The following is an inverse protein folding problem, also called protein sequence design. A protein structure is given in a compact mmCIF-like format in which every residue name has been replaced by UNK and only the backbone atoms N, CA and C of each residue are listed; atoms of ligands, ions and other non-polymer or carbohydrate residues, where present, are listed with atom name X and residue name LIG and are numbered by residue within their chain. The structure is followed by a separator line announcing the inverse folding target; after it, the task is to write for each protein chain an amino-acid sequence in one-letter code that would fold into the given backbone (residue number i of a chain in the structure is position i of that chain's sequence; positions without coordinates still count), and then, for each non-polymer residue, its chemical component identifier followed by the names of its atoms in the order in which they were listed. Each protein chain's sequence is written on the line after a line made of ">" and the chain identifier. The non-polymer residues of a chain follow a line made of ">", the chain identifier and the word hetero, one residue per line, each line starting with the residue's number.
data_IF_679371714528
#
_entry.id   IF_679371714528
#
_cell.length_a   1.000
_cell.length_b   1.000
_cell.length_c   1.000
_cell.angle_alpha   90.00
_cell.angle_beta   90.00
_cell.angle_gamma   90.00
#
_symmetry.space_group_name_H-M   'P 1'
#
loop_
_entity.id
_entity.type
_entity.pdbx_description
1 polymer ?
#
# COMPACT_ATOMS: atom_id res chain seq x y z
N UNK A 1 -43.18 11.64 37.70
CA UNK A 1 -42.69 10.14 37.84
C UNK A 1 -41.83 10.27 36.71
N UNK A 2 -40.25 10.97 36.50
CA UNK A 2 -39.36 10.45 35.21
C UNK A 2 -38.63 9.04 35.13
N UNK A 3 -38.43 8.61 34.45
CA UNK A 3 -37.34 7.35 34.28
C UNK A 3 -36.43 7.81 33.82
N UNK A 4 -35.48 7.32 34.79
CA UNK A 4 -33.99 7.32 34.47
C UNK A 4 -33.25 6.19 32.69
N UNK A 5 -32.83 6.54 32.29
CA UNK A 5 -31.89 5.88 31.67
C UNK A 5 -31.33 6.01 30.19
N UNK A 6 -30.45 6.44 29.83
CA UNK A 6 -29.30 5.23 30.18
C UNK A 6 -27.87 5.70 30.06
N UNK A 7 -27.25 5.25 31.07
CA UNK A 7 -25.83 5.78 31.22
C UNK A 7 -24.72 4.19 31.20
N UNK A 8 -25.50 3.34 30.61
CA UNK A 8 -24.78 2.01 30.41
C UNK A 8 -23.63 2.15 29.07
N UNK A 9 -24.17 2.69 27.99
CA UNK A 9 -23.48 2.61 26.85
C UNK A 9 -22.16 3.39 27.06
N UNK A 10 -22.24 4.94 27.51
CA UNK A 10 -20.91 5.27 27.76
C UNK A 10 -19.78 5.12 28.76
N UNK A 11 -20.16 4.07 29.27
CA UNK A 11 -18.98 3.31 30.04
C UNK A 11 -18.49 2.01 29.11
N UNK A 12 -19.66 1.72 28.70
CA UNK A 12 -18.53 0.40 27.36
C UNK A 12 -17.93 1.60 26.85
N UNK A 13 -17.96 2.63 25.54
CA UNK A 13 -17.51 3.28 25.17
C UNK A 13 -15.55 3.68 26.18
N UNK A 14 -15.97 3.85 27.42
CA UNK A 14 -14.95 4.59 28.50
C UNK A 14 -13.55 3.30 28.54
N UNK A 15 -14.08 2.35 28.47
CA UNK A 15 -13.80 1.71 28.97
C UNK A 15 -12.78 0.56 27.92
N UNK A 16 -13.00 0.52 26.43
CA UNK A 16 -12.51 0.26 25.29
C UNK A 16 -11.16 1.36 25.08
N UNK A 17 -11.38 2.38 25.52
CA UNK A 17 -9.92 3.58 25.65
C UNK A 17 -9.05 3.78 26.28
N UNK A 18 -8.73 2.33 27.13
CA UNK A 18 -8.02 2.26 28.65
C UNK A 18 -6.64 1.38 27.81
N UNK A 19 -6.45 0.60 26.81
CA UNK A 19 -5.65 -0.09 26.59
C UNK A 19 -5.41 0.14 25.26
N UNK A 20 -4.85 1.45 25.09
CA UNK A 20 -3.98 1.54 24.19
C UNK A 20 -2.76 1.77 24.48
N UNK A 21 -1.39 1.23 23.79
CA UNK A 21 0.35 0.95 23.84
C UNK A 21 0.37 2.26 23.97
N UNK A 22 0.75 2.60 24.87
CA UNK A 22 1.18 4.06 24.99
C UNK A 22 2.64 4.27 23.73
N UNK A 23 2.83 4.93 22.40
CA UNK A 23 2.88 4.99 21.63
C UNK A 23 4.32 6.02 21.84
N UNK A 24 5.40 5.74 22.96
CA UNK A 24 6.54 6.46 22.98
C UNK A 24 7.07 5.41 22.72
N UNK A 25 8.24 5.80 21.12
CA UNK A 25 9.41 5.66 21.36
C UNK A 25 9.61 5.79 19.87
N UNK A 26 10.90 6.81 19.63
CA UNK A 26 11.00 6.86 18.11
C UNK A 26 12.10 6.11 17.37
N UNK A 27 12.14 4.49 17.68
CA UNK A 27 12.30 3.46 17.13
C UNK A 27 11.27 2.46 16.53
N UNK A 28 10.42 3.41 15.95
CA UNK A 28 9.17 2.12 15.26
C UNK A 28 9.88 1.96 13.78
N UNK A 29 10.41 1.72 13.19
CA UNK A 29 10.90 0.76 12.25
C UNK A 29 10.66 -0.54 12.49
N UNK A 30 10.78 -1.18 13.59
CA UNK A 30 9.99 -2.36 14.42
C UNK A 30 8.64 -2.69 14.37
N UNK A 31 7.68 -1.66 14.86
CA UNK A 31 6.24 -2.17 14.49
C UNK A 31 5.64 -2.58 13.89
N UNK A 32 6.02 -1.68 12.54
CA UNK A 32 4.96 -2.07 10.71
C UNK A 32 5.69 -3.33 10.24
N UNK A 33 7.31 -3.23 10.77
CA UNK A 33 7.54 -4.61 9.94
C UNK A 33 7.33 -5.49 10.40
N UNK A 34 7.28 -5.42 12.27
CA UNK A 34 6.87 -6.78 12.98
C UNK A 34 5.42 -7.20 12.68
N UNK A 35 4.67 -6.29 12.64
CA UNK A 35 3.23 -6.55 12.21
C UNK A 35 3.29 -7.52 11.02
N UNK A 36 4.03 -6.75 9.52
CA UNK A 36 4.31 -7.67 8.23
C UNK A 36 4.37 -8.80 8.18
N UNK A 37 5.55 -9.46 9.01
CA UNK A 37 6.29 -10.57 9.37
C UNK A 37 5.30 -11.92 10.17
N UNK A 38 4.57 -11.12 10.84
CA UNK A 38 3.71 -12.00 11.84
C UNK A 38 2.65 -12.26 10.76
N UNK A 39 2.09 -11.88 9.39
CA UNK A 39 1.15 -11.98 8.65
C UNK A 39 1.26 -12.44 6.76
N UNK A 40 3.01 -12.48 7.20
CA UNK A 40 3.24 -12.71 5.77
C UNK A 40 3.05 -14.02 4.86
N UNK A 41 3.00 -15.21 5.55
CA UNK A 41 2.86 -16.40 5.26
C UNK A 41 1.16 -16.27 4.66
N UNK A 42 0.26 -15.41 5.30
CA UNK A 42 -1.19 -15.67 4.58
C UNK A 42 -1.66 -14.03 3.94
N UNK A 43 -0.39 -13.47 3.84
CA UNK A 43 -0.64 -11.95 3.50
C UNK A 43 -1.55 -11.92 1.73
N UNK A 44 -0.95 -12.67 1.15
CA UNK A 44 -1.55 -13.05 -0.32
C UNK A 44 -3.00 -13.28 -0.50
N UNK A 45 -3.50 -14.46 0.49
CA UNK A 45 -4.52 -15.24 0.40
C UNK A 45 -5.21 -14.01 1.31
N UNK A 46 -4.95 -13.16 2.01
CA UNK A 46 -6.10 -12.27 3.20
C UNK A 46 -6.31 -11.52 2.19
N UNK A 47 -5.30 -10.93 1.27
CA UNK A 47 -5.63 -9.71 0.03
C UNK A 47 -6.39 -10.15 -0.93
N UNK A 48 -5.67 -11.75 -1.02
CA UNK A 48 -6.81 -11.74 -2.73
C UNK A 48 -8.27 -11.80 -1.83
N UNK A 49 -8.69 -12.33 -1.00
CA UNK A 49 -9.83 -12.96 -0.56
C UNK A 49 -10.48 -11.65 0.26
N UNK A 50 -9.69 -10.58 0.57
CA UNK A 50 -10.77 -9.37 1.11
C UNK A 50 -10.75 -8.59 0.26
N UNK A 51 -10.33 -8.77 -1.31
CA UNK A 51 -10.30 -7.55 -2.54
C UNK A 51 -11.14 -8.61 -3.24
N UNK A 52 -11.64 -10.00 -2.96
CA UNK A 52 -12.25 -10.75 -3.77
C UNK A 52 -11.92 -10.88 -5.22
N UNK A 53 -10.09 -10.68 -4.92
CA UNK A 53 -9.48 -10.86 -6.77
C UNK A 53 -9.57 -10.29 -7.29
N UNK A 54 -10.46 -8.80 -6.89
CA UNK A 54 -10.12 -7.49 -7.85
C UNK A 54 -8.26 -6.54 -7.46
N UNK A 55 -8.00 -6.86 -6.88
CA UNK A 55 -6.46 -6.49 -6.67
C UNK A 55 -5.83 -6.60 -7.75
N UNK A 56 -6.18 -8.28 -8.66
CA UNK A 56 -5.40 -8.44 -9.46
C UNK A 56 -5.49 -7.57 -10.50
N UNK A 57 -6.55 -7.23 -10.87
CA UNK A 57 -7.51 -6.23 -11.86
C UNK A 57 -6.77 -5.15 -12.17
N UNK A 58 -6.89 -4.46 -10.09
CA UNK A 58 -6.27 -3.18 -10.27
C UNK A 58 -4.88 -3.05 -10.46
N UNK A 59 -3.82 -4.23 -10.12
CA UNK A 59 -2.32 -4.41 -10.44
C UNK A 59 -2.12 -4.26 -12.23
N UNK A 60 -3.38 -4.95 -12.61
CA UNK A 60 -3.39 -5.23 -14.27
C UNK A 60 -3.66 -3.54 -14.58
N UNK A 61 -4.00 -2.85 -14.53
CA UNK A 61 -4.15 -1.48 -14.22
C UNK A 61 -3.36 -0.42 -14.18
N UNK A 62 -3.13 -0.29 -13.23
CA UNK A 62 -1.88 -0.09 -12.68
C UNK A 62 -0.67 -0.14 -13.48
N UNK A 63 -0.33 -1.49 -14.33
CA UNK A 63 0.47 -1.62 -14.93
C UNK A 63 0.45 -0.90 -16.28
N UNK A 64 -0.81 -1.15 -16.60
CA UNK A 64 -1.10 -0.38 -18.06
C UNK A 64 -0.86 0.98 -18.23
N UNK A 65 -1.06 1.96 -16.96
CA UNK A 65 -0.93 3.31 -16.70
C UNK A 65 0.35 3.96 -16.65
N UNK A 66 1.62 2.64 -16.73
CA UNK A 66 2.62 2.95 -16.80
C UNK A 66 3.32 2.53 -18.22
N UNK A 67 2.55 1.73 -18.82
CA UNK A 67 2.74 1.50 -20.18
C UNK A 67 2.07 2.45 -21.54
N UNK A 68 1.26 3.55 -20.96
CA UNK A 68 1.07 4.55 -21.36
C UNK A 68 1.76 6.16 -21.72
N UNK A 69 2.59 5.80 -20.16
CA UNK A 69 3.59 7.11 -20.08
C UNK A 69 5.01 6.77 -20.37
N UNK A 70 5.78 4.95 -20.10
CA UNK A 70 6.75 4.40 -20.44
C UNK A 70 6.62 3.27 -21.19
N UNK A 71 6.52 3.24 -22.29
CA UNK A 71 6.52 1.74 -22.87
C UNK A 71 7.36 0.85 -22.61
N UNK A 72 8.41 0.93 -22.61
CA UNK A 72 9.68 -0.01 -22.11
C UNK A 72 10.51 0.98 -21.56
N UNK A 73 9.70 0.72 -19.79
CA UNK A 73 11.00 0.78 -18.81
C UNK A 73 12.02 -0.02 -18.95
N UNK A 74 13.59 0.27 -18.95
CA UNK A 74 14.10 -0.49 -18.33
C UNK A 74 14.60 -1.26 -17.43
N UNK A 75 14.63 0.25 -15.92
CA UNK A 75 15.04 -0.47 -14.99
C UNK A 75 14.28 0.35 -14.02
N UNK A 76 13.29 -0.79 -13.09
CA UNK A 76 11.98 -0.54 -12.19
C UNK A 76 12.10 -0.66 -10.74
N UNK A 77 12.06 0.02 -9.89
CA UNK A 77 11.90 -0.08 -8.35
C UNK A 77 10.62 -0.28 -7.77
N UNK A 78 10.30 -1.33 -7.39
CA UNK A 78 8.87 -1.63 -6.25
C UNK A 78 9.21 -1.28 -5.26
N UNK A 79 8.59 -0.68 -4.47
CA UNK A 79 8.87 0.36 -3.40
C UNK A 79 7.79 -0.30 -2.07
N UNK A 80 7.92 -0.97 -0.90
CA UNK A 80 7.03 -1.52 -0.15
C UNK A 80 6.31 -3.10 -1.31
N UNK A 81 7.18 -3.68 -1.82
CA UNK A 81 6.75 -4.36 -2.73
C UNK A 81 6.49 -5.60 -2.33
N UNK A 82 6.19 -6.17 -0.58
CA UNK A 82 6.01 -7.22 0.00
C UNK A 82 6.14 -8.69 -0.59
N UNK A 83 5.12 -9.21 -1.10
CA UNK A 83 5.60 -10.59 -1.67
C UNK A 83 5.40 -10.41 -2.99
N UNK A 84 6.02 -9.62 -3.71
CA UNK A 84 6.18 -8.92 -5.38
C UNK A 84 5.00 -8.87 -6.21
N UNK A 85 4.10 -9.14 -5.51
CA UNK A 85 2.57 -9.15 -6.68
C UNK A 85 2.63 -8.06 -7.97
N UNK A 86 3.06 -6.87 -7.55
CA UNK A 86 3.29 -6.05 -8.59
C UNK A 86 4.62 -5.98 -9.24
N UNK A 87 5.47 -6.29 -8.76
CA UNK A 87 6.96 -6.62 -9.33
C UNK A 87 6.62 -7.33 -10.48
N UNK A 88 6.11 -8.93 -9.91
CA UNK A 88 5.76 -9.63 -10.74
C UNK A 88 4.47 -9.18 -12.19
N UNK A 89 3.92 -8.05 -12.05
CA UNK A 89 2.71 -7.72 -12.72
C UNK A 89 3.89 -6.89 -13.72
N UNK A 90 4.77 -6.20 -13.27
CA UNK A 90 5.44 -5.18 -14.15
C UNK A 90 6.32 -6.38 -14.87
N UNK A 91 6.74 -7.77 -15.24
CA UNK A 91 7.38 -8.11 -16.32
C UNK A 91 6.18 -8.30 -17.51
N UNK A 92 5.22 -7.30 -17.33
CA UNK A 92 4.46 -6.91 -19.05
C UNK A 92 5.39 -5.95 -19.94
N UNK A 93 5.91 -4.87 -18.90
CA UNK A 93 6.60 -4.35 -19.84
C UNK A 93 7.29 -4.31 -19.91
N UNK A 94 7.91 -5.71 -19.98
CA UNK A 94 9.24 -6.20 -20.59
C UNK A 94 10.60 -5.21 -20.13
N UNK A 95 11.19 -5.25 -18.24
CA UNK A 95 12.00 -4.09 -17.99
C UNK A 95 13.49 -5.10 -18.09
N UNK A 96 14.34 -4.94 -18.30
CA UNK A 96 15.41 -5.48 -18.12
C UNK A 96 15.72 -5.96 -16.81
N UNK A 97 15.63 -5.27 -15.64
CA UNK A 97 15.54 -5.50 -14.03
C UNK A 97 14.11 -4.39 -13.74
N UNK A 98 14.04 -5.45 -12.57
CA UNK A 98 12.93 -4.97 -11.71
C UNK A 98 13.92 -4.99 -10.03
N UNK A 99 14.19 -3.77 -9.41
CA UNK A 99 14.47 -4.08 -7.73
C UNK A 99 12.75 -4.03 -7.07
N UNK A 100 12.66 -4.73 -6.23
CA UNK A 100 11.51 -4.60 -5.29
C UNK A 100 12.51 -4.36 -3.55
N UNK A 101 11.98 -3.45 -2.92
CA UNK A 101 12.07 -3.28 -1.68
C UNK A 101 11.35 -2.99 -0.49
N UNK A 102 11.72 -4.01 0.75
CA UNK A 102 10.13 -3.94 2.01
C UNK A 102 11.39 -4.17 2.97
N UNK A 103 10.61 -3.53 4.03
CA UNK A 103 10.90 -3.69 5.30
C UNK A 103 11.27 -4.79 6.04
N UNK A 104 10.11 -5.97 5.76
CA UNK A 104 9.63 -6.98 5.71
C UNK A 104 10.47 -7.85 5.18
N UNK A 105 11.76 -8.96 6.16
CA UNK A 105 12.42 -9.76 5.32
C UNK A 105 11.53 -10.68 4.99
N UNK A 106 10.47 -11.05 5.86
CA UNK A 106 9.30 -12.44 5.77
C UNK A 106 8.56 -12.06 4.79
N UNK A 107 8.09 -10.54 4.32
CA UNK A 107 7.83 -10.83 3.18
C UNK A 107 8.50 -11.05 1.99
N UNK A 108 9.78 -10.51 1.69
CA UNK A 108 10.69 -10.80 0.70
C UNK A 108 11.20 -11.94 0.41
N UNK A 109 10.95 -13.15 2.16
CA UNK A 109 11.39 -14.49 1.70
C UNK A 109 10.01 -15.01 1.08
N UNK A 110 8.80 -14.46 1.19
CA UNK A 110 7.65 -15.34 0.53
C UNK A 110 7.76 -14.85 -1.01
N UNK A 111 7.54 -13.80 -0.95
CA UNK A 111 8.14 -13.06 -2.39
C UNK A 111 9.18 -13.55 -3.48
N UNK A 112 10.78 -13.96 -3.08
CA UNK A 112 11.62 -15.00 -3.40
C UNK A 112 11.28 -16.10 -3.85
N UNK A 113 10.34 -16.78 -3.04
CA UNK A 113 10.14 -17.79 -3.32
C UNK A 113 9.16 -18.05 -4.66
N UNK A 114 7.98 -17.07 -4.33
CA UNK A 114 6.92 -16.84 -5.69
C UNK A 114 8.05 -16.28 -7.33
N UNK A 115 8.91 -15.46 -7.13
CA UNK A 115 9.80 -14.90 -8.20
C UNK A 115 10.52 -15.71 -8.89
N UNK A 116 11.52 -16.56 -7.81
CA UNK A 116 11.76 -17.88 -8.58
C UNK A 116 10.88 -18.99 -9.27
N UNK A 117 9.98 -19.03 -8.96
CA UNK A 117 8.86 -20.07 -9.55
C UNK A 117 8.38 -18.92 -11.25
N UNK A 118 8.30 -18.03 -11.07
CA UNK A 118 7.22 -17.29 -11.86
C UNK A 118 8.39 -16.28 -12.71
N UNK A 119 9.84 -16.16 -12.60
CA UNK A 119 10.51 -15.25 -13.64
C UNK A 119 11.70 -16.16 -13.06
N UNK A 120 12.11 -17.24 -13.84
CA UNK A 120 13.02 -17.87 -14.26
C UNK A 120 14.46 -17.13 -14.44
N UNK A 121 14.41 -15.86 -15.42
CA UNK A 121 14.97 -15.23 -16.13
C UNK A 121 15.91 -14.46 -14.89
N UNK A 122 15.89 -14.39 -13.54
CA UNK A 122 16.41 -13.70 -12.81
C UNK A 122 15.74 -12.08 -12.58
N UNK A 123 14.49 -11.57 -13.38
CA UNK A 123 14.71 -10.44 -13.59
C UNK A 123 14.21 -9.42 -12.63
N UNK A 124 13.76 -9.93 -11.65
CA UNK A 124 13.33 -9.30 -10.61
C UNK A 124 14.50 -10.10 -9.41
N UNK A 125 14.59 -8.82 -8.36
CA UNK A 125 15.35 -8.84 -6.88
C UNK A 125 15.10 -7.81 -6.11
N UNK A 126 14.89 -8.95 -4.74
CA UNK A 126 14.35 -8.52 -3.67
C UNK A 126 15.27 -8.11 -2.36
N UNK A 127 15.44 -6.87 -1.98
CA UNK A 127 15.88 -6.56 -1.01
C UNK A 127 15.38 -5.79 0.36
N UNK A 128 15.96 -6.14 1.32
CA UNK A 128 15.30 -5.43 2.01
C UNK A 128 15.59 -3.86 2.64
N UNK A 129 14.83 -3.00 2.29
CA UNK A 129 15.09 -1.48 2.45
C UNK A 129 14.17 -0.66 2.93
N UNK A 130 14.73 0.62 3.47
CA UNK A 130 13.76 1.81 4.09
C UNK A 130 13.01 2.59 2.92
N UNK A 131 11.78 2.55 3.08
CA UNK A 131 11.33 3.74 1.93
C UNK A 131 11.60 4.89 2.19
N UNK A 132 12.36 5.54 3.50
CA UNK A 132 12.34 6.62 3.76
C UNK A 132 14.05 6.74 3.95
N UNK A 133 14.75 5.51 3.08
CA UNK A 133 16.38 6.20 2.46
C UNK A 133 16.46 5.05 1.94
N UNK A 134 16.38 5.35 0.24
CA UNK A 134 16.73 4.41 -0.25
C UNK A 134 18.12 4.04 -0.60
N UNK A 135 18.77 3.10 -0.65
CA UNK A 135 20.46 2.94 -0.95
C UNK A 135 20.64 2.74 -2.60
N UNK A 136 20.12 3.75 -3.45
CA UNK A 136 20.35 3.68 -4.53
C UNK A 136 20.59 4.95 -4.88
N UNK A 137 21.68 5.18 -6.37
CA UNK A 137 21.82 6.56 -6.51
C UNK A 137 21.03 7.41 -7.04
N UNK A 138 21.45 8.72 -7.57
CA UNK A 138 20.24 9.60 -7.87
C UNK A 138 20.00 8.84 -9.25
N UNK A 139 18.65 8.94 -9.58
CA UNK A 139 18.16 9.02 -11.16
C UNK A 139 18.66 7.73 -11.52
N UNK A 140 18.27 6.39 -10.80
CA UNK A 140 18.61 5.11 -11.09
C UNK A 140 17.82 4.77 -11.47
N UNK A 141 16.56 4.54 -11.39
CA UNK A 141 15.22 3.87 -12.60
C UNK A 141 14.48 5.23 -13.45
N UNK A 142 13.61 3.97 -14.35
CA UNK A 142 12.85 5.15 -15.47
C UNK A 142 11.32 4.87 -14.63
N UNK A 143 11.26 4.33 -13.85
CA UNK A 143 10.00 3.67 -13.02
C UNK A 143 9.71 3.22 -11.42
N UNK A 144 9.14 4.38 -11.06
CA UNK A 144 8.96 4.00 -9.11
C UNK A 144 7.90 3.67 -9.36
N UNK A 145 7.21 2.44 -8.27
CA UNK A 145 6.11 2.31 -8.40
C UNK A 145 5.65 2.03 -6.90
N UNK A 146 4.92 1.73 -6.32
CA UNK A 146 4.52 0.92 -5.43
C UNK A 146 2.90 0.29 -5.16
N UNK A 147 2.71 -0.27 -4.40
CA UNK A 147 1.17 -0.95 -4.19
C UNK A 147 0.42 -0.88 -2.94
N UNK A 148 -0.40 -0.73 -2.66
CA UNK A 148 -0.97 -0.09 -1.36
C UNK A 148 0.53 -0.45 -0.16
N UNK A 149 1.72 0.37 0.17
CA UNK A 149 2.45 0.52 0.95
C UNK A 149 2.25 1.94 0.90
N UNK A 150 1.94 2.70 0.46
CA UNK A 150 2.32 4.40 0.93
C UNK A 150 1.44 4.74 2.35
N UNK A 151 0.46 4.32 2.73
CA UNK A 151 -0.11 4.91 3.72
C UNK A 151 0.59 4.18 5.04
N UNK A 152 1.50 3.14 4.89
CA UNK A 152 2.20 2.57 5.65
C UNK A 152 3.40 3.02 6.26
N UNK A 153 3.94 3.89 5.00
CA UNK A 153 5.13 5.35 5.48
C UNK A 153 4.97 6.13 6.97
N UNK A 154 5.93 5.75 7.59
CA UNK A 154 6.20 7.02 8.61
C UNK A 154 6.04 8.73 8.00
N UNK A 155 7.02 8.72 7.29
CA UNK A 155 6.79 9.92 6.61
C UNK A 155 6.55 9.81 4.94
N UNK A 156 5.02 9.59 4.78
CA UNK A 156 5.01 9.65 3.46
C UNK A 156 5.45 10.56 1.99
N UNK A 157 5.66 11.66 2.59
CA UNK A 157 6.49 13.05 1.97
C UNK A 157 7.69 12.39 1.76
N UNK A 158 8.43 12.02 2.48
CA UNK A 158 10.03 11.77 2.18
C UNK A 158 10.04 10.66 2.04
N UNK A 159 9.44 9.46 2.02
CA UNK A 159 9.64 8.37 0.73
C UNK A 159 9.12 8.31 -0.71
N UNK A 160 8.13 9.13 -0.81
CA UNK A 160 7.94 10.31 -1.87
C UNK A 160 9.04 10.79 -2.72
N UNK A 161 9.28 11.28 -1.80
CA UNK A 161 10.79 12.89 -2.04
C UNK A 161 12.13 11.49 -2.28
N UNK A 162 12.37 10.45 -1.69
CA UNK A 162 13.47 9.63 -2.14
C UNK A 162 12.79 8.87 -3.33
N UNK A 163 11.90 8.38 -3.55
CA UNK A 163 10.96 8.01 -4.55
C UNK A 163 10.85 8.83 -6.01
N UNK A 164 11.61 9.68 -5.68
CA UNK A 164 11.45 10.87 -6.69
C UNK A 164 12.99 11.50 -7.29
N UNK A 165 13.85 11.30 -6.32
CA UNK A 165 15.26 11.17 -6.18
C UNK A 165 16.26 10.34 -7.04
N UNK A 166 15.58 8.84 -6.96
CA UNK A 166 16.24 7.89 -7.44
C UNK A 166 15.80 7.79 -9.06
N UNK A 167 14.53 8.19 -9.01
CA UNK A 167 13.71 8.41 -10.51
C UNK A 167 14.48 9.42 -11.59
N UNK A 168 15.07 9.06 -13.05
CA UNK A 168 15.53 9.67 -13.71
C UNK A 168 14.61 10.69 -14.18
N UNK A 169 15.29 12.19 -15.15
CA UNK A 169 14.64 12.75 -15.74
C UNK A 169 13.61 12.20 -16.36
N UNK A 170 12.51 12.75 -16.67
CA UNK A 170 11.32 12.31 -17.55
C UNK A 170 10.33 10.60 -16.91
N UNK A 171 10.91 10.03 -15.75
CA UNK A 171 10.71 8.95 -15.32
C UNK A 171 9.49 9.42 -14.98
N UNK A 172 8.53 7.70 -14.65
CA UNK A 172 7.22 7.98 -14.14
C UNK A 172 7.00 7.45 -12.69
N UNK A 173 6.51 8.26 -11.63
CA UNK A 173 6.16 7.17 -10.65
C UNK A 173 4.49 7.17 -10.72
N UNK A 174 4.64 5.45 -10.12
CA UNK A 174 2.61 5.10 -10.12
C UNK A 174 2.26 4.44 -8.73
N UNK A 175 1.72 5.20 -8.24
CA UNK A 175 0.75 4.69 -6.88
C UNK A 175 -0.28 4.43 -6.90
N UNK A 176 -0.47 3.29 -6.55
CA UNK A 176 -1.63 2.10 -6.24
C UNK A 176 -2.11 1.91 -5.00
N UNK A 177 -3.00 2.60 -4.22
CA UNK A 177 -3.63 2.89 -3.37
C UNK A 177 -4.94 2.52 -3.27
N UNK A 178 -5.72 2.58 -1.54
CA UNK A 178 -6.65 2.22 -1.64
C UNK A 178 -7.58 3.92 -1.20
N UNK A 179 -8.57 4.35 -1.13
CA UNK A 179 -9.15 5.67 -1.26
C UNK A 179 -10.82 5.57 -0.45
N UNK A 180 -11.03 6.51 -0.86
CA UNK A 180 -12.42 6.66 0.19
C UNK A 180 -13.43 6.76 -1.26
N UNK A 181 -14.59 5.73 -0.95
CA UNK A 181 -15.71 5.72 -2.15
C UNK A 181 -16.13 7.36 -2.34
N UNK A 182 -16.47 8.08 -3.49
CA UNK A 182 -17.00 9.06 -3.32
C UNK A 182 -18.58 9.15 -3.68
N UNK A 183 -19.38 7.94 -3.81
CA UNK A 183 -20.22 7.57 -4.02
C UNK A 183 -20.99 7.39 -3.45
N UNK A 184 -22.40 8.30 -2.92
CA UNK A 184 -23.20 7.26 -1.74
C UNK A 184 -23.64 5.64 -1.39
N UNK A 185 -23.55 5.35 -2.73
CA UNK A 185 -23.79 3.59 -2.77
C UNK A 185 -22.70 2.91 -2.59
N UNK A 186 -21.17 3.37 -2.79
CA UNK A 186 -20.69 2.89 -2.75
C UNK A 186 -19.64 2.90 -1.44
N UNK A 187 -19.93 4.08 -0.98
CA UNK A 187 -19.74 4.57 0.41
C UNK A 187 -20.37 3.52 1.50
N UNK A 188 -21.61 3.08 1.36
CA UNK A 188 -22.41 2.42 2.08
C UNK A 188 -21.96 1.39 2.09
N UNK A 189 -21.94 0.65 1.15
CA UNK A 189 -21.62 -0.53 0.77
C UNK A 189 -19.63 -0.93 1.46
N UNK A 190 -19.05 -0.16 0.97
CA UNK A 190 -17.66 -0.16 1.68
C UNK A 190 -17.78 0.09 3.29
N UNK A 191 -18.50 1.01 4.20
CA UNK A 191 -18.94 1.04 5.53
C UNK A 191 -19.46 -0.82 5.59
N UNK A 192 -20.50 -0.90 5.13
CA UNK A 192 -21.13 -2.19 5.60
C UNK A 192 -19.98 -3.47 5.47
N UNK A 193 -19.35 -3.23 4.36
CA UNK A 193 -17.91 -4.33 4.40
C UNK A 193 -17.11 -4.27 5.71
N UNK A 194 -16.34 -2.76 5.78
CA UNK A 194 -15.43 -3.04 7.08
C UNK A 194 -15.83 -2.81 8.30
N UNK A 195 -17.47 -2.65 8.36
CA UNK A 195 -18.00 -2.55 9.75
C UNK A 195 -18.39 -3.73 10.16
N UNK A 196 -19.12 -5.01 9.39
CA UNK A 196 -19.98 -5.82 9.73
C UNK A 196 -19.00 -7.53 9.14
N UNK A 197 -18.82 -6.93 7.78
CA UNK A 197 -18.12 -8.10 7.37
C UNK A 197 -16.79 -8.19 7.77
N UNK A 198 -16.01 -7.58 7.19
CA UNK A 198 -14.24 -7.83 7.69
C UNK A 198 -13.99 -8.49 9.47
N UNK A 199 -14.74 -7.96 10.68
CA UNK A 199 -14.42 -7.94 11.69
C UNK A 199 -14.60 -9.52 11.76
N UNK A 200 -15.74 -9.94 11.24
CA UNK A 200 -16.77 -11.27 11.18
C UNK A 200 -15.66 -12.49 10.50
N UNK A 201 -14.97 -11.61 9.02
CA UNK A 201 -14.23 -12.69 8.79
C UNK A 201 -12.88 -12.71 9.75
N UNK A 202 -12.59 -11.44 10.53
CA UNK A 202 -11.46 -11.75 11.13
C UNK A 202 -11.28 -12.77 12.15
N UNK A 203 -12.41 -12.93 12.60
CA UNK A 203 -12.67 -13.91 13.72
C UNK A 203 -12.51 -15.34 13.47
N UNK A 204 -12.64 -15.66 12.03
CA UNK A 204 -12.66 -16.77 11.45
C UNK A 204 -11.34 -17.13 11.19
N UNK A 205 -10.72 -16.44 10.83
CA UNK A 205 -9.02 -16.61 10.19
C UNK A 205 -7.85 -16.46 10.98
N UNK A 206 -7.94 -15.70 12.23
CA UNK A 206 -7.03 -15.01 13.00
C UNK A 206 -7.09 -14.90 14.14
N UNK A 207 -6.04 -15.20 14.84
CA UNK A 207 -5.85 -14.79 16.31
C UNK A 207 -5.44 -13.67 16.50
N UNK A 208 -5.13 -12.65 15.31
CA UNK A 208 -4.70 -11.75 15.23
C UNK A 208 -6.04 -10.51 14.87
N UNK A 209 -6.02 -10.05 15.90
CA UNK A 209 -7.55 -8.85 15.92
C UNK A 209 -7.36 -7.67 15.46
N UNK A 210 -5.89 -7.36 15.75
CA UNK A 210 -4.75 -5.99 15.10
C UNK A 210 -5.04 -5.81 13.77
N UNK A 211 -4.56 -6.84 12.87
CA UNK A 211 -4.31 -6.86 11.57
C UNK A 211 -5.59 -5.85 10.86
N UNK A 212 -7.01 -6.64 11.02
CA UNK A 212 -8.08 -6.35 10.66
C UNK A 212 -8.78 -5.00 11.09
N UNK A 213 -8.89 -4.62 12.17
CA UNK A 213 -8.78 -3.30 12.71
C UNK A 213 -7.52 -1.84 11.94
N UNK A 214 -7.24 -2.12 11.87
CA UNK A 214 -5.37 -1.74 11.71
C UNK A 214 -5.66 -1.00 9.64
N UNK A 215 -6.31 -1.68 9.19
CA UNK A 215 -6.52 -2.11 7.37
C UNK A 215 -7.81 -0.64 6.87
N UNK A 216 -8.65 -0.83 7.50
CA UNK A 216 -9.70 0.52 8.22
C UNK A 216 -9.07 1.76 8.29
N UNK A 217 -8.39 1.78 9.55
CA UNK A 217 -7.73 3.15 10.37
C UNK A 217 -6.83 3.72 9.46
N UNK A 218 -6.03 2.93 8.89
CA UNK A 218 -4.73 3.54 7.77
C UNK A 218 -5.31 4.16 6.79
N UNK A 219 -6.59 3.56 5.91
CA UNK A 219 -7.03 3.90 4.56
C UNK A 219 -7.97 5.26 5.12
N UNK A 220 -8.78 4.93 6.36
CA UNK A 220 -9.19 6.53 7.04
C UNK A 220 -8.27 7.88 7.29
N UNK A 221 -6.90 7.17 7.56
CA UNK A 221 -6.39 8.29 8.12
C UNK A 221 -5.59 9.18 6.71
N UNK A 222 -5.37 8.19 5.79
CA UNK A 222 -4.65 8.11 4.71
C UNK A 222 -4.76 9.44 3.96
N UNK A 223 -4.04 10.73 3.25
CA UNK A 223 -4.31 11.69 2.66
C UNK A 223 -4.91 10.87 1.06
N UNK A 224 -6.09 11.41 0.60
CA UNK A 224 -6.64 10.88 -1.00
C UNK A 224 -6.93 11.76 -1.99
N UNK A 225 -7.15 11.09 -2.51
CA UNK A 225 -7.37 12.26 -3.60
C UNK A 225 -6.55 13.51 -4.52
N UNK A 226 -7.27 14.93 -4.00
CA UNK A 226 -6.40 16.26 -4.16
C UNK A 226 -5.49 16.59 -2.77
N UNK A 227 -5.95 15.94 -1.73
CA UNK A 227 -4.66 15.60 -0.86
C UNK A 227 -3.42 14.86 -1.32
N UNK A 228 -3.34 13.70 -1.68
CA UNK A 228 -2.55 12.98 -2.12
C UNK A 228 -1.69 13.39 -3.58
N UNK A 229 -2.51 14.04 -4.44
CA UNK A 229 -1.77 14.80 -5.44
C UNK A 229 -1.08 15.78 -4.91
N UNK A 230 -1.51 16.91 -4.21
CA UNK A 230 -0.66 17.93 -3.67
C UNK A 230 0.76 17.22 -2.92
N UNK A 231 0.19 15.55 -1.93
CA UNK A 231 1.55 15.50 -1.33
C UNK A 231 2.60 15.32 -2.86
N UNK A 232 2.08 14.61 -3.69
CA UNK A 232 3.28 14.14 -4.69
C UNK A 232 3.74 15.29 -5.73
N UNK A 233 3.07 16.51 -5.43
CA UNK A 233 3.51 17.40 -5.84
C UNK A 233 4.52 18.21 -4.56
N UNK A 234 4.62 18.30 -3.58
CA UNK A 234 5.57 18.72 -2.82
C UNK A 234 6.98 17.86 -2.98
N UNK A 235 6.54 16.40 -2.98
CA UNK A 235 7.79 15.21 -3.46
C UNK A 235 8.41 15.79 -4.70
N UNK A 236 8.08 16.62 -5.68
CA UNK A 236 8.66 17.21 -6.54
C UNK A 236 8.44 16.79 -7.95
N UNK A 237 6.97 15.89 -7.97
CA UNK A 237 6.48 15.58 -9.23
C UNK A 237 5.26 16.26 -9.52
N UNK A 238 5.41 16.27 -11.42
CA UNK A 238 4.41 17.40 -12.20
C UNK A 238 3.47 16.24 -12.85
N UNK A 239 2.73 16.99 -13.12
CA UNK A 239 1.62 16.21 -14.35
C UNK A 239 0.88 15.12 -13.96
N UNK A 240 0.64 15.42 -12.52
CA UNK A 240 -0.16 14.07 -11.72
C UNK A 240 -1.44 14.24 -11.92
N UNK A 241 -1.84 12.81 -12.48
CA UNK A 241 -3.24 11.84 -12.39
C UNK A 241 -3.79 11.37 -11.55
N UNK A 242 -4.92 11.17 -11.23
CA UNK A 242 -5.28 10.04 -10.50
C UNK A 242 -6.48 9.39 -11.55
N UNK A 243 -6.13 8.27 -11.32
CA UNK A 243 -7.86 6.91 -11.81
C UNK A 243 -8.40 6.14 -10.76
N UNK A 244 -9.58 6.82 -10.70
CA UNK A 244 -9.87 5.81 -9.57
C UNK A 244 -10.86 4.64 -10.24
N UNK A 245 -10.66 3.46 -9.42
CA UNK A 245 -10.80 2.07 -9.86
C UNK A 245 -12.25 1.90 -8.63
N UNK A 246 -13.00 0.90 -9.05
CA UNK A 246 -14.39 0.49 -7.92
C UNK A 246 -14.83 1.65 -7.64
N UNK A 247 -15.36 2.35 -8.18
CA UNK A 247 -16.31 3.43 -7.60
C UNK A 247 -15.22 4.06 -6.21
N UNK A 248 -14.35 4.24 -6.86
CA UNK A 248 -13.19 5.07 -5.57
C UNK A 248 -12.78 4.22 -4.44
N UNK A 249 -12.63 2.93 -4.56
CA UNK A 249 -12.42 2.41 -3.35
C UNK A 249 -11.02 2.09 -3.49
N UNK A 250 -10.23 2.27 -4.57
CA UNK A 250 -9.03 2.13 -5.01
C UNK A 250 -8.63 3.38 -6.23
N UNK A 251 -7.64 4.05 -6.24
CA UNK A 251 -6.75 5.05 -6.97
C UNK A 251 -5.49 4.41 -7.50
N UNK A 252 -5.36 4.75 -8.55
CA UNK A 252 -4.02 4.73 -9.50
C UNK A 252 -3.62 6.44 -9.46
N UNK A 253 -3.07 6.82 -8.90
CA UNK A 253 -2.21 8.26 -8.86
C UNK A 253 -0.51 8.29 -10.41
N UNK A 254 -0.65 8.93 -10.91
CA UNK A 254 0.66 8.93 -11.75
C UNK A 254 1.30 10.12 -12.09
N UNK A 255 2.69 10.29 -12.08
CA UNK A 255 3.43 11.65 -12.04
C UNK A 255 4.47 11.41 -12.64
N UNK A 256 5.25 12.12 -13.18
CA UNK A 256 6.64 12.69 -13.73
C UNK A 256 7.44 13.70 -12.94
N UNK A 257 8.50 12.74 -12.80
CA UNK A 257 9.94 14.05 -12.34
C UNK A 257 10.22 14.85 -13.95
N UNK A 258 10.55 15.69 -14.16
CA UNK A 258 11.14 16.76 -14.72
C UNK A 258 12.62 16.96 -14.43
#
# INVERSE_FOLDING_TARGET
>A
MYRQQPAAIFTIFALSMEHRPKIEDHTNLTGTGSMFDSIAFRYDFLNHFLSFGIDRSWRKKAIREISLLNPHPSKILDVATGTADLAIAALKLSPDHITGIDISEKMLEAGRAKTRRLSPDEKITLLQGDSLKLEFSDEAFDVTMAAFGVRNFLDPLAGLSEMHRVLRKNGVIMILEFSKPSGKVFRHLYNLYFHKILPQIGRFFSKSHFAYSYLPDSVMKFPDNEQFITLLGKAGFTAVRQKRLTGGVASIYTGRKI
#
